data_IF_048581076437
#
_entry.id   IF_048581076437
#
_cell.length_a   1.000
_cell.length_b   1.000
_cell.length_c   1.000
_cell.angle_alpha   90.00
_cell.angle_beta   90.00
_cell.angle_gamma   90.00
#
_symmetry.space_group_name_H-M   'P 1'
#
loop_
_entity.id
_entity.type
_entity.pdbx_description
1 polymer ?
#
# COMPACT_ATOMS: atom_id res chain seq x y z
N UNK A 1 -8.11 -6.18 10.37
CA UNK A 1 -9.46 -7.44 10.67
C UNK A 1 -8.74 -8.28 9.41
N UNK A 2 -8.41 -8.59 8.26
CA UNK A 2 -7.78 -9.98 7.53
C UNK A 2 -6.50 -9.69 8.41
N UNK A 3 -5.90 -9.03 8.72
CA UNK A 3 -4.28 -8.98 9.11
C UNK A 3 -4.53 -9.75 10.59
N UNK A 4 -5.30 -9.58 11.21
CA UNK A 4 -5.39 -10.04 12.83
C UNK A 4 -6.47 -11.79 12.65
N UNK A 5 -7.02 -11.97 11.61
CA UNK A 5 -7.17 -13.61 11.53
C UNK A 5 -6.35 -14.36 10.82
N UNK A 6 -5.43 -14.13 10.05
CA UNK A 6 -4.03 -14.25 9.65
C UNK A 6 -3.14 -14.61 10.59
N UNK A 7 -2.91 -13.52 11.71
CA UNK A 7 -1.93 -14.08 12.61
C UNK A 7 -3.08 -15.21 13.50
N UNK A 8 -4.10 -15.41 14.35
CA UNK A 8 -4.71 -15.97 14.43
C UNK A 8 -4.35 -17.34 14.29
N UNK A 9 -4.87 -17.32 13.05
CA UNK A 9 -4.67 -18.70 11.95
C UNK A 9 -3.16 -18.93 11.80
N UNK A 10 -2.03 -17.80 12.11
CA UNK A 10 -1.06 -18.74 12.33
C UNK A 10 -0.33 -18.98 13.69
N UNK A 11 -0.67 -18.91 14.59
CA UNK A 11 -0.77 -19.44 16.03
C UNK A 11 -1.12 -20.42 16.38
N UNK A 12 -2.30 -20.71 15.49
CA UNK A 12 -3.05 -22.13 15.85
C UNK A 12 -2.57 -23.16 15.04
N UNK A 13 -1.98 -22.62 14.07
CA UNK A 13 -1.32 -23.90 13.21
C UNK A 13 -0.08 -24.23 14.04
N UNK A 14 1.04 -23.35 14.57
CA UNK A 14 2.08 -23.33 15.66
C UNK A 14 1.90 -24.33 16.46
N UNK A 15 0.73 -23.99 17.22
CA UNK A 15 0.03 -24.99 18.26
C UNK A 15 -0.37 -26.27 17.67
N UNK A 16 -0.69 -26.56 16.69
CA UNK A 16 -0.74 -27.68 15.89
C UNK A 16 0.20 -28.51 15.78
N UNK A 17 1.17 -27.86 15.62
CA UNK A 17 2.73 -28.31 15.19
C UNK A 17 3.70 -28.84 16.59
N UNK A 18 3.50 -27.91 17.56
CA UNK A 18 3.57 -28.72 18.87
C UNK A 18 3.20 -29.76 19.26
N UNK A 19 1.48 -29.43 19.11
CA UNK A 19 0.82 -30.69 19.94
C UNK A 19 1.67 -32.22 19.13
N UNK A 20 1.46 -32.14 17.76
CA UNK A 20 1.39 -33.47 16.86
C UNK A 20 3.15 -33.66 16.57
N UNK A 21 3.90 -33.05 16.67
CA UNK A 21 5.10 -33.34 16.41
C UNK A 21 6.30 -32.91 17.29
N UNK A 22 5.81 -32.00 18.26
CA UNK A 22 6.82 -31.76 19.16
C UNK A 22 7.67 -30.30 18.94
N UNK A 23 7.19 -29.76 17.95
CA UNK A 23 7.82 -28.89 17.49
C UNK A 23 7.73 -27.21 17.62
N UNK A 24 8.90 -26.56 18.43
CA UNK A 24 8.86 -25.57 19.14
C UNK A 24 9.54 -24.48 18.01
N UNK A 25 8.54 -23.55 16.85
CA UNK A 25 9.04 -22.69 16.28
C UNK A 25 10.12 -21.26 16.63
N UNK A 26 11.00 -20.90 16.45
CA UNK A 26 11.71 -19.62 17.20
C UNK A 26 11.05 -18.78 16.64
N UNK A 27 10.47 -18.48 15.62
CA UNK A 27 10.10 -17.14 15.32
C UNK A 27 9.24 -17.55 14.44
N UNK A 28 7.84 -16.31 14.06
CA UNK A 28 6.72 -16.55 13.37
C UNK A 28 6.64 -15.02 12.50
N UNK A 29 7.00 -15.14 11.33
CA UNK A 29 6.34 -14.42 9.73
C UNK A 29 5.07 -14.14 9.75
N UNK A 30 4.71 -13.02 10.23
CA UNK A 30 3.27 -11.78 9.68
C UNK A 30 3.81 -11.28 8.92
N UNK A 31 4.40 -11.29 7.79
CA UNK A 31 4.61 -10.38 6.08
C UNK A 31 4.45 -9.16 6.99
N UNK A 32 3.84 -8.64 5.46
CA UNK A 32 3.99 -7.00 4.93
C UNK A 32 2.35 -7.17 5.11
N UNK A 33 2.38 -5.96 4.22
CA UNK A 33 0.62 -5.06 4.39
C UNK A 33 0.48 -4.23 4.95
N UNK A 34 0.97 -3.41 5.61
CA UNK A 34 1.07 -2.49 6.31
C UNK A 34 0.61 -1.40 5.36
N UNK A 35 -0.22 -0.66 4.84
CA UNK A 35 -0.90 0.32 3.77
C UNK A 35 -0.06 1.65 4.33
N UNK A 36 0.11 2.19 3.35
CA UNK A 36 0.49 4.10 3.15
C UNK A 36 -1.12 4.38 2.25
N UNK A 37 -1.18 5.90 2.76
CA UNK A 37 -2.09 6.71 2.13
C UNK A 37 -1.89 7.18 1.10
N UNK A 38 -2.81 6.78 -0.13
CA UNK A 38 -2.25 7.32 -1.47
C UNK A 38 -3.30 8.58 -1.57
N UNK A 39 -4.18 8.88 -0.90
CA UNK A 39 -4.87 10.17 -1.26
C UNK A 39 -5.79 10.65 0.69
N UNK A 40 -5.93 11.98 0.84
CA UNK A 40 -6.47 12.42 1.82
C UNK A 40 -7.51 11.69 2.34
N UNK A 41 -8.41 11.08 1.88
CA UNK A 41 -9.76 10.51 2.50
C UNK A 41 -9.44 8.37 2.67
N UNK A 42 -8.22 8.39 2.69
CA UNK A 42 -7.73 6.42 2.62
C UNK A 42 -7.64 6.72 4.11
N UNK A 43 -8.84 5.27 4.57
CA UNK A 43 -8.49 4.85 6.06
C UNK A 43 -6.69 4.27 5.90
N UNK A 44 -6.27 4.53 6.51
CA UNK A 44 -4.64 3.85 7.05
C UNK A 44 -4.43 3.46 8.17
N UNK A 45 -3.43 2.31 8.46
CA UNK A 45 -3.65 1.60 10.19
C UNK A 45 -1.73 2.03 10.29
N UNK A 46 -1.64 2.54 11.29
CA UNK A 46 -0.19 3.00 11.65
C UNK A 46 0.74 1.20 12.54
N UNK A 47 2.06 1.63 12.31
CA UNK A 47 2.09 0.03 13.06
C UNK A 47 1.58 -0.15 14.45
N UNK A 48 1.96 1.37 15.73
CA UNK A 48 1.04 1.07 16.71
C UNK A 48 -0.30 0.38 16.75
N UNK A 49 -1.12 1.21 16.02
CA UNK A 49 -2.28 0.42 15.78
C UNK A 49 -2.62 -0.73 15.43
N UNK A 50 -1.92 -1.50 14.43
CA UNK A 50 -1.51 -2.67 13.95
C UNK A 50 -0.91 -3.52 15.23
N UNK A 51 0.19 -2.97 16.52
CA UNK A 51 0.31 -3.55 17.20
C UNK A 51 -0.84 -4.10 18.52
N UNK A 52 -1.24 -3.18 19.07
CA UNK A 52 -2.39 -3.00 19.51
C UNK A 52 -3.29 -4.49 19.12
N UNK A 53 -4.42 -3.91 17.86
CA UNK A 53 -4.68 -4.86 17.36
C UNK A 53 -4.53 -6.55 17.71
N UNK A 54 -3.37 -6.81 17.12
CA UNK A 54 -2.33 -8.19 17.14
C UNK A 54 -1.98 -8.85 18.12
N UNK A 55 -1.34 -8.12 19.74
CA UNK A 55 -0.47 -8.50 20.69
C UNK A 55 -1.70 -9.18 21.63
N UNK A 56 -3.08 -8.15 21.97
CA UNK A 56 -3.17 -9.17 22.90
C UNK A 56 -4.08 -10.82 22.20
N UNK A 57 -4.08 -11.27 20.76
CA UNK A 57 -4.27 -12.26 20.07
C UNK A 57 -2.91 -13.33 20.12
N UNK A 58 -1.92 -12.99 20.36
CA UNK A 58 -0.58 -12.86 19.97
C UNK A 58 -0.49 -14.10 21.68
N UNK A 59 -0.66 -13.27 22.60
CA UNK A 59 -0.70 -13.59 24.33
C UNK A 59 -1.57 -14.65 24.78
N UNK A 60 -3.33 -14.05 23.87
CA UNK A 60 -3.83 -15.39 24.40
C UNK A 60 -3.61 -16.28 23.55
N UNK A 61 -2.81 -16.47 22.33
CA UNK A 61 -2.96 -18.13 21.33
C UNK A 61 -1.91 -18.50 21.81
N UNK A 62 -0.41 -18.04 22.92
CA UNK A 62 0.34 -18.55 23.47
C UNK A 62 -0.15 -18.92 24.91
N UNK A 63 -0.63 -18.94 25.42
CA UNK A 63 -1.34 -19.08 26.62
C UNK A 63 -2.07 -20.56 26.45
N UNK A 64 -3.15 -20.53 25.45
CA UNK A 64 -4.01 -21.27 24.57
C UNK A 64 -3.01 -22.48 24.21
N UNK A 65 -2.29 -22.15 23.38
CA UNK A 65 -1.31 -23.62 23.00
C UNK A 65 0.01 -24.03 23.54
N UNK A 66 0.38 -23.28 25.09
CA UNK A 66 1.32 -23.15 25.76
C UNK A 66 2.83 -23.02 24.68
N UNK A 67 2.67 -22.43 23.99
CA UNK A 67 3.77 -21.42 23.66
C UNK A 67 4.79 -21.03 24.00
N UNK A 68 5.86 -21.32 23.83
CA UNK A 68 7.13 -20.44 24.03
C UNK A 68 7.09 -19.03 23.04
N UNK A 69 7.39 -17.50 23.85
CA UNK A 69 7.32 -16.74 23.07
C UNK A 69 8.01 -16.77 21.36
N UNK A 70 7.73 -16.41 20.60
CA UNK A 70 8.94 -16.65 19.74
C UNK A 70 8.96 -15.52 19.33
N UNK A 71 10.33 -15.14 18.03
CA UNK A 71 10.51 -13.84 17.67
C UNK A 71 9.72 -12.85 16.31
N UNK A 72 8.93 -12.07 16.43
CA UNK A 72 7.88 -11.73 15.55
C UNK A 72 8.39 -11.15 14.74
N UNK A 73 8.62 -11.27 13.26
CA UNK A 73 9.18 -11.06 11.99
C UNK A 73 8.05 -9.92 11.09
N UNK A 74 8.41 -9.51 10.36
CA UNK A 74 7.30 -7.97 9.64
C UNK A 74 8.24 -7.69 8.24
N UNK A 75 7.61 -7.79 7.06
CA UNK A 75 8.21 -7.71 5.57
C UNK A 75 7.69 -6.14 5.60
N UNK A 76 7.75 -4.93 5.85
CA UNK A 76 7.70 -3.95 5.32
C UNK A 76 8.18 -3.43 4.50
N UNK A 77 7.24 -3.55 2.81
CA UNK A 77 8.04 -2.85 2.05
C UNK A 77 7.30 -1.67 1.61
N UNK A 78 6.06 -1.55 1.15
CA UNK A 78 5.80 -0.10 0.94
C UNK A 78 5.68 0.57 1.96
N UNK A 79 5.20 0.45 2.80
CA UNK A 79 5.35 1.22 4.02
C UNK A 79 6.36 2.07 4.26
N UNK A 80 7.71 1.76 4.22
CA UNK A 80 9.13 2.22 3.88
C UNK A 80 9.10 3.07 3.24
N UNK A 81 9.14 2.64 1.53
CA UNK A 81 9.88 3.10 0.47
C UNK A 81 8.64 4.12 -0.35
N UNK A 82 7.57 3.85 0.15
CA UNK A 82 6.09 4.17 -1.00
C UNK A 82 6.15 5.89 -0.45
N UNK A 83 6.57 6.47 0.66
CA UNK A 83 6.36 8.18 0.81
C UNK A 83 7.81 8.64 0.81
N UNK A 84 8.70 7.71 -0.10
CA UNK A 84 10.21 8.44 0.52
C UNK A 84 10.85 9.49 -1.04
N UNK A 85 9.92 9.21 -2.03
CA UNK A 85 9.67 9.89 -3.14
C UNK A 85 8.92 9.81 -3.78
N UNK A 86 8.69 11.08 -4.96
CA UNK A 86 8.03 11.67 -6.11
C UNK A 86 8.22 11.35 -7.31
N UNK A 87 7.41 11.17 -8.23
CA UNK A 87 7.71 10.97 -9.79
C UNK A 87 7.46 12.61 -10.27
N UNK A 88 8.58 12.95 -10.88
CA UNK A 88 8.87 14.20 -11.34
C UNK A 88 8.43 14.06 -13.46
N UNK A 89 7.21 14.53 -13.29
CA UNK A 89 6.92 14.31 -15.39
C UNK A 89 6.77 15.95 -15.36
N UNK A 90 7.32 16.28 -17.17
CA UNK A 90 7.20 17.14 -17.54
C UNK A 90 5.83 17.62 -18.71
N UNK A 91 5.26 18.63 -18.54
CA UNK A 91 4.05 19.12 -19.30
C UNK A 91 4.51 19.11 -20.53
N UNK A 92 4.16 18.56 -21.86
CA UNK A 92 5.12 18.89 -23.22
C UNK A 92 3.22 19.66 -24.09
N UNK A 93 2.08 18.64 -23.92
CA UNK A 93 0.70 19.44 -24.72
C UNK A 93 -0.39 19.51 -23.72
N UNK A 94 -1.19 20.98 -24.03
CA UNK A 94 -2.55 20.84 -23.22
C UNK A 94 -3.11 21.06 -24.81
N UNK A 95 -4.29 19.94 -24.27
CA UNK A 95 -5.19 19.78 -25.69
C UNK A 95 -6.50 19.95 -24.61
N UNK A 96 -7.01 21.36 -25.19
CA UNK A 96 -8.60 21.15 -24.72
C UNK A 96 -9.62 20.48 -26.02
N UNK A 97 -10.39 19.76 -25.41
CA UNK A 97 -11.70 19.30 -26.36
C UNK A 97 -12.83 19.86 -25.71
N UNK A 98 -13.98 19.86 -26.33
CA UNK A 98 -15.31 20.05 -25.84
C UNK A 98 -15.73 19.41 -24.96
N UNK A 99 -14.84 18.18 -25.02
CA UNK A 99 -15.73 17.36 -23.29
C UNK A 99 -14.82 16.99 -22.32
N UNK A 100 -13.27 17.25 -22.59
CA UNK A 100 -11.82 17.16 -21.67
C UNK A 100 -11.06 17.78 -21.77
N UNK A 101 -10.23 18.02 -21.05
CA UNK A 101 -8.87 18.66 -21.10
C UNK A 101 -7.88 18.00 -21.02
N UNK A 102 -6.89 17.49 -21.62
CA UNK A 102 -5.54 16.53 -21.76
C UNK A 102 -4.47 17.30 -21.37
N UNK A 103 -3.64 16.77 -20.13
CA UNK A 103 -2.36 17.00 -20.04
C UNK A 103 -0.94 16.21 -20.26
N UNK A 104 -0.54 16.31 -21.78
CA UNK A 104 0.29 15.12 -21.98
C UNK A 104 1.65 15.40 -21.54
N UNK A 105 2.27 14.42 -20.87
CA UNK A 105 3.56 14.60 -20.12
C UNK A 105 4.43 13.20 -20.63
N UNK A 106 5.96 12.87 -20.25
CA UNK A 106 6.79 12.50 -20.35
C UNK A 106 7.00 11.31 -19.69
N UNK A 107 5.74 11.02 -18.55
CA UNK A 107 5.43 9.86 -17.79
C UNK A 107 4.53 8.73 -18.27
N UNK A 108 4.74 7.67 -18.86
CA UNK A 108 3.68 6.82 -19.09
C UNK A 108 3.54 5.84 -18.14
N UNK A 109 2.60 4.64 -18.27
CA UNK A 109 3.04 3.29 -17.42
C UNK A 109 4.19 2.52 -17.44
N UNK A 110 4.82 3.19 -18.41
CA UNK A 110 6.45 2.29 -18.81
C UNK A 110 6.81 2.62 -17.22
N UNK A 111 6.80 4.12 -16.46
CA UNK A 111 7.47 4.34 -15.79
C UNK A 111 6.41 4.19 -14.16
N UNK A 112 5.15 4.59 -14.07
CA UNK A 112 3.98 4.23 -12.97
C UNK A 112 2.80 3.29 -13.95
N UNK A 113 3.04 2.13 -13.93
CA UNK A 113 1.89 1.33 -14.60
C UNK A 113 0.87 1.08 -13.62
N UNK A 114 1.16 1.40 -12.26
CA UNK A 114 0.20 1.22 -10.99
C UNK A 114 -1.62 1.58 -11.46
N UNK A 115 -1.40 2.77 -11.97
CA UNK A 115 -3.04 3.53 -12.63
C UNK A 115 -3.48 2.27 -13.63
N UNK A 116 -2.39 2.36 -14.26
CA UNK A 116 -2.94 1.27 -15.55
C UNK A 116 -3.32 -0.49 -15.31
N UNK A 117 -2.59 -0.86 -14.28
CA UNK A 117 -2.40 -2.07 -13.98
C UNK A 117 -3.74 -2.33 -12.80
N UNK A 118 -3.23 -1.74 -11.69
CA UNK A 118 -4.21 -2.04 -10.45
C UNK A 118 -5.68 -0.78 -9.91
N UNK A 119 -5.60 0.12 -11.52
CA UNK A 119 -6.41 1.30 -10.92
C UNK A 119 -6.18 2.24 -9.93
N UNK A 120 -4.83 2.14 -9.29
CA UNK A 120 -4.57 2.71 -8.14
C UNK A 120 -4.35 4.51 -8.41
N UNK A 121 -4.78 5.12 -7.24
CA UNK A 121 -5.09 6.66 -7.12
C UNK A 121 -3.74 7.20 -6.87
N UNK A 122 -3.16 8.15 -7.08
CA UNK A 122 -1.78 8.74 -6.93
C UNK A 122 -2.61 10.25 -7.16
N UNK A 123 -1.98 10.59 -5.95
CA UNK A 123 -2.37 12.68 -6.61
C UNK A 123 -1.27 12.83 -6.91
N UNK A 124 -1.42 13.77 -7.60
CA UNK A 124 -0.77 14.60 -8.48
C UNK A 124 -0.90 16.32 -8.63
N UNK A 125 0.22 16.96 -8.31
CA UNK A 125 0.26 18.12 -8.10
C UNK A 125 1.44 18.90 -9.36
N UNK A 126 0.62 20.01 -9.60
CA UNK A 126 1.66 21.12 -10.52
C UNK A 126 2.79 21.69 -9.37
N UNK A 127 3.90 20.93 -9.28
CA UNK A 127 4.96 21.36 -9.17
C UNK A 127 5.44 22.70 -8.33
N UNK A 128 5.19 23.69 -8.97
CA UNK A 128 5.63 24.75 -8.69
C UNK A 128 4.03 25.16 -8.10
N UNK A 129 3.42 24.70 -7.97
CA UNK A 129 1.88 24.89 -7.28
C UNK A 129 1.37 24.72 -6.29
N UNK A 130 2.57 23.77 -5.90
CA UNK A 130 1.48 22.24 -4.82
C UNK A 130 0.79 22.81 -3.99
N UNK A 131 1.06 23.90 -3.23
CA UNK A 131 -0.07 24.79 -2.25
C UNK A 131 -1.24 25.23 -2.56
N UNK A 132 -1.27 24.96 -4.01
CA UNK A 132 -2.34 25.86 -4.16
C UNK A 132 -3.79 24.69 -4.57
N UNK A 133 -4.82 25.49 -4.66
CA UNK A 133 -6.33 24.55 -4.66
C UNK A 133 -6.44 24.17 -5.87
N UNK A 134 -6.97 23.20 -6.02
CA UNK A 134 -7.13 22.71 -7.74
C UNK A 134 -8.26 23.87 -8.46
N UNK A 135 -7.76 23.97 -9.20
CA UNK A 135 -8.46 24.84 -10.51
C UNK A 135 -8.99 24.35 -11.05
N UNK A 136 -9.36 23.17 -11.61
CA UNK A 136 -10.04 22.26 -12.69
C UNK A 136 -9.83 21.24 -12.60
N UNK A 137 -10.73 20.40 -13.30
CA UNK A 137 -10.43 18.84 -13.56
C UNK A 137 -9.71 18.45 -14.86
N UNK A 138 -8.85 17.68 -15.15
CA UNK A 138 -8.08 17.58 -16.04
C UNK A 138 -8.01 15.87 -16.54
N UNK A 139 -7.44 15.24 -17.80
CA UNK A 139 -6.79 13.88 -17.80
C UNK A 139 -5.07 14.42 -17.94
N UNK A 140 -4.70 13.05 -17.42
CA UNK A 140 -3.48 13.20 -17.83
C UNK A 140 -3.41 12.17 -18.41
N UNK A 141 -2.25 12.17 -19.37
CA UNK A 141 -1.85 10.91 -20.14
C UNK A 141 -0.42 11.35 -20.50
N UNK A 142 -0.05 10.06 -20.74
CA UNK A 142 1.64 9.50 -21.11
C UNK A 142 1.91 9.73 -22.53
N UNK A 143 3.45 9.64 -22.84
CA UNK A 143 4.09 9.40 -24.25
C UNK A 143 4.06 8.38 -24.70
N UNK A 144 3.42 7.41 -24.43
CA UNK A 144 3.06 6.28 -25.17
C UNK A 144 1.99 6.32 -26.09
N UNK A 145 1.77 5.50 -26.81
CA UNK A 145 0.68 5.22 -28.32
C UNK A 145 -0.48 4.55 -27.81
N UNK A 146 -0.38 4.67 -26.66
CA UNK A 146 -1.64 3.38 -26.05
C UNK A 146 -2.92 4.26 -24.47
N UNK A 147 -3.72 4.27 -24.99
CA UNK A 147 -5.01 4.76 -23.73
C UNK A 147 -4.47 4.31 -22.34
N UNK A 148 -3.70 3.57 -22.12
CA UNK A 148 -3.69 2.76 -20.84
C UNK A 148 -3.52 3.59 -19.71
N UNK A 149 -2.53 4.83 -19.47
CA UNK A 149 -2.69 5.73 -18.50
C UNK A 149 -3.10 6.83 -18.81
N UNK A 150 -4.35 6.77 -18.34
CA UNK A 150 -5.22 8.04 -17.68
C UNK A 150 -5.26 7.83 -16.40
N UNK A 151 -5.04 9.50 -15.89
CA UNK A 151 -5.67 9.80 -13.98
C UNK A 151 -6.10 10.87 -14.11
N UNK A 152 -6.95 10.59 -13.29
CA UNK A 152 -7.89 12.21 -13.40
C UNK A 152 -6.89 12.90 -12.29
N UNK A 153 -6.84 14.38 -12.45
CA UNK A 153 -6.26 15.29 -11.57
C UNK A 153 -6.88 16.44 -11.56
#
# INVERSE_FOLDING_TARGET
>A
EPYVEATRRLFDIMGRLKRELGLELEFADLGGGVGIRYSGEQPYITPAQLAEAILPIIEEKLAEHSLRKPKLLFEPGRYIVGDAGVMLARVYTIKATPYKKFIGCDAGFNLLIRPAMYGSHHDVVVANKASLAPAEEVTIAGNLCESGMTSVA
#
